data_IF_900282512579
#
_entry.id   IF_900282512579
#
_cell.length_a   1.000
_cell.length_b   1.000
_cell.length_c   1.000
_cell.angle_alpha   90.00
_cell.angle_beta   90.00
_cell.angle_gamma   90.00
#
_symmetry.space_group_name_H-M   'P 1'
#
loop_
_entity.id
_entity.type
_entity.pdbx_description
1 polymer ?
#
# COMPACT_ATOMS: atom_id res chain seq x y z
N UNK A 1 -19.00 11.62 -0.09
CA UNK A 1 -20.39 11.43 0.74
C UNK A 1 -21.12 10.37 1.26
N UNK A 2 -21.41 10.27 2.56
CA UNK A 2 -21.26 8.69 3.29
C UNK A 2 -22.46 8.55 3.23
N UNK A 3 -23.12 7.01 3.07
CA UNK A 3 -25.04 7.28 2.88
C UNK A 3 -25.23 5.91 3.98
N UNK A 4 -25.44 5.74 5.18
CA UNK A 4 -25.33 4.89 5.94
C UNK A 4 -27.02 4.03 5.81
N UNK A 5 -26.12 3.09 6.01
CA UNK A 5 -28.00 1.82 5.50
C UNK A 5 -28.81 2.10 6.69
N UNK A 6 -28.52 2.30 7.53
CA UNK A 6 -28.90 2.49 8.82
C UNK A 6 -29.06 4.01 9.50
N UNK A 7 -30.29 4.69 9.29
CA UNK A 7 -30.05 6.34 10.11
C UNK A 7 -30.23 6.65 11.18
N UNK A 8 -30.38 5.72 11.82
CA UNK A 8 -30.08 5.46 13.47
C UNK A 8 -28.54 5.45 13.96
N UNK A 9 -27.37 4.90 12.60
CA UNK A 9 -26.17 5.03 13.00
C UNK A 9 -25.57 6.10 12.29
N UNK A 10 -26.48 7.19 12.08
CA UNK A 10 -25.35 8.65 11.60
C UNK A 10 -24.81 9.25 12.83
N UNK A 11 -25.38 9.43 13.91
CA UNK A 11 -24.96 10.19 15.12
C UNK A 11 -23.52 9.70 15.63
N UNK A 12 -23.16 8.37 15.68
CA UNK A 12 -22.28 7.71 15.91
C UNK A 12 -21.57 7.67 15.00
N UNK A 13 -21.87 7.55 13.38
CA UNK A 13 -20.58 7.67 12.67
C UNK A 13 -20.02 9.24 12.63
N UNK A 14 -20.70 9.92 12.65
CA UNK A 14 -20.19 11.46 12.98
C UNK A 14 -19.61 11.77 14.04
N UNK A 15 -19.90 10.91 14.94
CA UNK A 15 -18.85 11.27 16.76
C UNK A 15 -17.36 10.29 16.42
N UNK A 16 -17.70 9.38 15.41
CA UNK A 16 -16.47 8.20 15.10
C UNK A 16 -15.48 9.73 13.98
N UNK A 17 -16.18 9.82 13.23
CA UNK A 17 -14.93 11.13 11.88
C UNK A 17 -14.77 12.18 12.68
N UNK A 18 -15.77 12.75 13.89
CA UNK A 18 -14.94 14.31 14.96
C UNK A 18 -13.74 13.70 15.24
N UNK A 19 -13.94 12.27 16.02
CA UNK A 19 -13.08 11.70 16.58
C UNK A 19 -12.07 11.26 16.03
N UNK A 20 -11.66 11.06 15.36
CA UNK A 20 -10.55 10.58 13.87
C UNK A 20 -9.66 11.66 14.02
N UNK A 21 -8.35 11.54 13.75
CA UNK A 21 -7.53 12.28 13.56
C UNK A 21 -7.49 12.97 12.15
N UNK A 22 -8.22 12.98 11.31
CA UNK A 22 -8.74 13.26 10.09
C UNK A 22 -8.96 14.99 10.10
N UNK A 23 -9.34 15.78 11.34
CA UNK A 23 -9.90 17.01 11.41
C UNK A 23 -10.79 17.58 10.55
N UNK A 24 -11.63 16.46 9.81
CA UNK A 24 -12.90 16.82 9.21
C UNK A 24 -13.82 17.02 10.49
N UNK A 25 -14.78 18.33 9.57
CA UNK A 25 -15.83 18.13 9.96
C UNK A 25 -17.04 17.71 9.19
N UNK A 26 -18.22 16.97 9.82
CA UNK A 26 -19.31 16.05 8.82
C UNK A 26 -19.99 17.27 9.04
N UNK A 27 -21.01 17.04 7.62
CA UNK A 27 -22.12 17.66 7.87
C UNK A 27 -23.40 16.98 7.31
N UNK A 28 -24.47 16.71 8.36
CA UNK A 28 -25.14 15.51 7.90
C UNK A 28 -26.68 16.43 7.37
N UNK A 29 -27.60 15.98 5.95
CA UNK A 29 -28.61 16.24 5.94
C UNK A 29 -29.82 14.97 6.37
N UNK A 30 -29.98 14.56 7.09
CA UNK A 30 -30.60 13.75 8.04
C UNK A 30 -30.74 12.21 7.25
N UNK A 31 -29.73 12.11 6.08
CA UNK A 31 -29.97 10.66 5.39
C UNK A 31 -28.73 10.22 4.71
N UNK A 32 -27.38 11.38 4.61
CA UNK A 32 -26.03 11.55 3.96
C UNK A 32 -25.24 12.30 4.84
N UNK A 33 -24.11 11.75 5.33
CA UNK A 33 -22.91 12.58 5.95
C UNK A 33 -22.15 13.21 4.74
N UNK A 34 -21.97 14.30 4.98
CA UNK A 34 -21.06 15.08 3.54
C UNK A 34 -19.49 15.61 4.36
N UNK A 35 -18.58 15.23 4.01
CA UNK A 35 -17.77 15.57 4.57
C UNK A 35 -16.69 16.80 3.49
N UNK A 36 -16.58 18.02 4.05
CA UNK A 36 -15.50 18.81 3.33
C UNK A 36 -13.96 18.20 3.55
N UNK A 37 -13.31 17.85 2.70
CA UNK A 37 -11.98 18.01 2.50
C UNK A 37 -11.54 19.20 1.96
N UNK A 38 -10.65 19.85 2.75
CA UNK A 38 -9.90 20.90 2.67
C UNK A 38 -8.93 21.05 1.46
N UNK A 39 -8.44 21.28 0.59
CA UNK A 39 -7.75 21.41 -0.16
C UNK A 39 -6.61 20.82 0.89
N UNK A 40 -5.45 20.14 0.29
CA UNK A 40 -4.13 19.77 1.21
C UNK A 40 -3.05 20.79 1.09
N UNK A 41 -2.54 21.25 2.47
CA UNK A 41 -2.12 23.02 2.15
C UNK A 41 -0.38 21.84 1.37
N UNK A 42 0.41 22.72 1.07
CA UNK A 42 1.85 22.31 0.49
C UNK A 42 2.98 21.47 1.35
N UNK A 43 2.49 21.76 2.80
CA UNK A 43 3.39 21.34 3.71
C UNK A 43 2.95 20.06 3.83
N UNK A 44 1.56 19.57 3.97
CA UNK A 44 0.79 18.21 4.10
C UNK A 44 1.04 17.42 2.77
N UNK A 45 1.05 18.03 1.86
CA UNK A 45 1.34 17.43 0.50
C UNK A 45 2.64 16.40 0.98
N UNK A 46 3.81 17.40 1.20
CA UNK A 46 5.35 17.22 1.09
C UNK A 46 5.67 16.27 2.36
N UNK A 47 4.68 15.37 3.57
CA UNK A 47 4.47 15.24 4.54
C UNK A 47 3.82 13.86 3.81
N UNK A 48 2.90 13.78 3.40
CA UNK A 48 2.27 12.49 2.46
C UNK A 48 3.16 11.89 2.30
N UNK A 49 4.02 12.55 1.06
CA UNK A 49 4.96 12.00 -0.01
C UNK A 49 6.04 11.18 0.86
N UNK A 50 6.50 11.98 1.44
CA UNK A 50 7.66 11.49 2.36
C UNK A 50 6.78 9.87 3.20
N UNK A 51 5.54 10.15 3.71
CA UNK A 51 5.41 8.81 4.03
C UNK A 51 4.91 7.88 2.81
N UNK A 52 4.65 7.83 1.99
CA UNK A 52 4.54 7.05 0.41
C UNK A 52 5.82 6.69 0.12
N UNK A 53 6.79 7.21 0.39
CA UNK A 53 8.17 7.25 -0.13
C UNK A 53 8.62 5.79 0.78
N UNK A 54 8.56 5.75 2.45
CA UNK A 54 8.82 5.30 3.60
C UNK A 54 8.10 4.06 3.24
N UNK A 55 6.65 3.89 2.99
CA UNK A 55 6.17 2.55 2.72
C UNK A 55 6.24 1.75 1.30
N UNK A 56 6.67 2.47 0.55
CA UNK A 56 7.25 1.79 -1.03
C UNK A 56 8.80 1.22 -0.31
N UNK A 57 9.80 1.76 0.23
CA UNK A 57 11.27 1.32 0.79
C UNK A 57 11.09 -0.11 1.64
N UNK A 58 9.64 0.31 2.66
CA UNK A 58 9.38 -0.68 3.31
C UNK A 58 9.05 -2.00 2.93
N UNK A 59 8.03 -1.68 1.78
CA UNK A 59 7.82 -3.25 0.88
C UNK A 59 9.00 -3.36 -0.12
N UNK A 60 9.33 -2.68 -0.45
CA UNK A 60 11.00 -3.48 -1.31
C UNK A 60 11.67 -4.39 -0.38
N UNK A 61 11.84 -3.53 0.87
CA UNK A 61 12.45 -4.66 1.86
C UNK A 61 12.25 -5.59 2.12
N UNK A 62 10.72 -5.75 2.18
CA UNK A 62 9.97 -7.26 2.32
C UNK A 62 9.95 -8.45 1.37
N UNK A 63 10.15 -7.68 -0.05
CA UNK A 63 10.26 -8.82 -1.25
C UNK A 63 11.79 -9.15 -1.47
N UNK A 64 12.84 -8.24 -0.62
CA UNK A 64 13.84 -8.77 -0.73
C UNK A 64 14.27 -9.91 -0.02
N UNK A 65 13.56 -9.49 1.15
CA UNK A 65 14.03 -10.70 2.13
C UNK A 65 12.97 -11.71 1.60
N UNK A 66 11.72 -11.96 1.28
CA UNK A 66 11.17 -12.94 1.02
C UNK A 66 11.68 -14.03 -0.36
N UNK A 67 12.57 -13.22 -1.30
CA UNK A 67 13.45 -13.75 -2.39
C UNK A 67 14.72 -14.26 -1.56
N UNK A 68 15.70 -13.95 -0.38
CA UNK A 68 16.29 -14.55 -0.05
C UNK A 68 16.18 -15.76 0.97
N UNK A 69 14.95 -16.11 1.86
CA UNK A 69 14.27 -17.17 2.35
C UNK A 69 14.03 -18.02 1.09
N UNK A 70 13.10 -17.87 0.02
CA UNK A 70 12.93 -18.73 -1.29
C UNK A 70 14.41 -18.65 -1.84
N UNK A 71 15.29 -18.65 -2.06
CA UNK A 71 16.25 -18.53 -2.82
C UNK A 71 16.97 -19.80 -1.82
N UNK A 72 17.04 -19.80 -0.38
CA UNK A 72 16.99 -20.53 0.75
C UNK A 72 16.54 -22.28 0.48
N UNK A 73 15.27 -21.75 0.17
CA UNK A 73 14.47 -23.24 0.35
C UNK A 73 14.66 -24.04 -1.59
N UNK A 74 15.25 -23.35 -2.64
CA UNK A 74 15.66 -24.00 -3.34
C UNK A 74 16.98 -24.28 -3.68
N UNK A 75 17.70 -23.46 -2.79
CA UNK A 75 18.84 -24.56 -2.18
C UNK A 75 18.63 -25.62 -1.63
N UNK A 76 18.25 -25.46 -0.27
CA UNK A 76 17.84 -26.93 0.36
C UNK A 76 17.10 -28.04 -0.79
N UNK A 77 16.06 -27.63 -1.72
CA UNK A 77 15.75 -28.58 -2.62
C UNK A 77 16.62 -29.39 -3.74
N UNK A 78 17.78 -28.94 -3.81
CA UNK A 78 18.89 -28.91 -4.89
C UNK A 78 19.49 -30.25 -3.73
N UNK A 79 19.59 -29.62 -2.67
CA UNK A 79 20.72 -30.69 -1.87
C UNK A 79 20.08 -32.13 -1.53
N UNK A 80 18.93 -31.71 -0.92
CA UNK A 80 17.60 -32.73 -0.76
C UNK A 80 17.61 -33.54 -2.39
N UNK A 81 18.33 -33.30 -3.46
CA UNK A 81 17.87 -33.78 -4.94
C UNK A 81 16.51 -34.21 -5.34
N UNK A 82 15.32 -32.83 -4.59
CA UNK A 82 14.61 -32.99 -4.72
C UNK A 82 14.13 -32.00 -6.44
N UNK A 83 15.27 -31.72 -6.38
CA UNK A 83 15.15 -31.30 -8.05
C UNK A 83 16.30 -31.01 -8.75
N UNK A 84 16.88 -30.67 -10.04
CA UNK A 84 17.85 -31.06 -10.83
C UNK A 84 18.40 -29.44 -10.90
N UNK A 85 19.74 -29.66 -11.23
CA UNK A 85 20.50 -28.26 -11.19
C UNK A 85 20.25 -27.56 -12.29
N UNK A 86 19.90 -28.00 -13.55
CA UNK A 86 19.08 -27.07 -13.99
C UNK A 86 17.60 -26.85 -14.16
N UNK A 87 16.81 -27.36 -13.19
CA UNK A 87 15.53 -27.02 -13.04
C UNK A 87 15.78 -25.77 -11.25
N UNK A 88 16.79 -26.20 -10.51
CA UNK A 88 17.12 -24.98 -9.54
C UNK A 88 17.79 -24.05 -10.22
N UNK A 89 18.26 -23.68 -10.99
CA UNK A 89 19.10 -22.43 -11.98
C UNK A 89 17.81 -22.05 -12.48
N UNK A 90 16.63 -22.91 -13.60
CA UNK A 90 15.62 -21.79 -13.89
C UNK A 90 14.72 -21.41 -13.15
N UNK A 91 14.44 -22.00 -12.19
CA UNK A 91 14.01 -21.67 -11.09
C UNK A 91 14.51 -20.46 -10.26
N UNK A 92 15.25 -19.87 -10.33
CA UNK A 92 16.44 -18.69 -9.74
C UNK A 92 16.25 -17.62 -10.51
N UNK A 93 16.24 -18.33 -12.10
CA UNK A 93 16.18 -17.04 -12.97
C UNK A 93 14.53 -16.35 -13.02
N UNK A 94 13.53 -17.58 -12.40
CA UNK A 94 12.33 -16.79 -12.48
C UNK A 94 11.94 -16.46 -11.46
N UNK A 95 12.26 -15.88 -10.07
CA UNK A 95 12.36 -16.11 -8.98
C UNK A 95 12.82 -14.91 -9.19
N UNK A 96 13.92 -14.24 -9.68
CA UNK A 96 14.57 -13.05 -9.76
C UNK A 96 13.75 -12.20 -11.09
N UNK A 97 13.15 -12.55 -12.00
CA UNK A 97 12.48 -11.47 -13.05
C UNK A 97 11.59 -11.36 -12.31
N UNK A 98 10.65 -12.15 -11.32
CA UNK A 98 9.39 -12.27 -10.48
C UNK A 98 9.58 -10.89 -9.50
N UNK A 99 10.60 -10.89 -9.09
CA UNK A 99 11.37 -10.00 -8.24
C UNK A 99 11.20 -8.85 -8.35
N UNK A 100 11.83 -8.32 -9.66
CA UNK A 100 12.22 -7.57 -10.64
C UNK A 100 10.86 -6.92 -10.98
N UNK A 101 9.76 -7.80 -11.33
CA UNK A 101 8.24 -7.20 -11.92
C UNK A 101 7.73 -6.55 -11.08
N UNK A 102 7.92 -7.03 -9.19
CA UNK A 102 7.13 -7.20 -8.51
C UNK A 102 7.45 -5.54 -7.79
N UNK A 103 9.13 -5.29 -7.48
CA UNK A 103 9.84 -4.06 -7.50
C UNK A 103 9.48 -3.07 -8.16
N UNK A 104 9.48 -3.05 -10.11
CA UNK A 104 8.84 -2.04 -10.91
C UNK A 104 7.46 -2.05 -10.44
N UNK A 105 6.44 -2.67 -10.19
CA UNK A 105 5.17 -2.11 -9.54
C UNK A 105 5.07 -1.32 -8.81
N UNK A 106 5.48 -1.85 -7.73
CA UNK A 106 5.48 -0.70 -6.41
C UNK A 106 6.56 0.19 -6.94
N UNK A 107 7.29 0.58 -7.64
CA UNK A 107 8.16 2.33 -7.84
C UNK A 107 7.04 2.59 -8.24
N UNK A 108 6.13 2.02 -9.66
CA UNK A 108 5.16 2.97 -10.36
C UNK A 108 4.14 3.30 -9.79
N UNK A 109 3.32 2.42 -8.54
CA UNK A 109 2.44 2.61 -7.75
C UNK A 109 2.49 4.35 -6.57
N UNK A 110 4.54 3.82 -6.28
CA UNK A 110 4.51 4.85 -5.82
C UNK A 110 4.67 6.50 -6.58
N UNK A 111 5.41 6.37 -7.32
CA UNK A 111 5.56 7.25 -8.22
C UNK A 111 4.23 8.15 -8.92
N UNK A 112 3.12 7.14 -9.21
CA UNK A 112 1.46 7.68 -9.66
C UNK A 112 1.04 8.13 -8.05
N UNK A 113 1.60 7.82 -7.27
CA UNK A 113 0.64 8.26 -5.49
C UNK A 113 1.46 9.62 -5.44
N UNK A 114 2.99 9.79 -5.91
CA UNK A 114 3.66 10.81 -5.33
C UNK A 114 2.78 11.88 -6.29
N UNK A 115 2.64 11.81 -7.65
CA UNK A 115 2.16 12.93 -8.80
C UNK A 115 0.33 13.23 -8.57
N UNK A 116 0.04 11.98 -7.56
CA UNK A 116 -1.82 12.24 -7.70
C UNK A 116 -1.76 13.64 -6.24
N UNK A 117 -0.53 13.09 -5.42
CA UNK A 117 -0.39 13.80 -3.89
C UNK A 117 -0.18 15.63 -4.21
N UNK A 118 0.47 15.78 -5.56
CA UNK A 118 1.35 16.94 -6.17
C UNK A 118 0.64 17.73 -7.24
N UNK A 119 -0.44 16.96 -7.83
CA UNK A 119 -1.46 17.29 -9.06
C UNK A 119 -2.38 18.01 -7.76
N UNK A 120 -3.53 19.42 -8.56
CA UNK A 120 -4.56 19.87 -7.79
C UNK A 120 -5.48 19.57 -8.84
#
# INVERSE_FOLDING_TARGET
>A
VIQPWDRGSIPSIEKAILKSELGLNPTSDGNVIRLNLPPLSEERRQELTRVVRKRVEERKIVIRNLRHDAMGELKGLEKNKDISQDEHKRALDQLQKLTDSFIADIEQIGQDKETELMEV
#
